data_IF_522766825077
#
_entry.id   IF_522766825077
#
_cell.length_a   1.000
_cell.length_b   1.000
_cell.length_c   1.000
_cell.angle_alpha   90.00
_cell.angle_beta   90.00
_cell.angle_gamma   90.00
#
_symmetry.space_group_name_H-M   'P 1'
#
loop_
_entity.id
_entity.type
_entity.pdbx_description
1 polymer ?
#
# COMPACT_ATOMS: atom_id res chain seq x y z
N UNK A 1 -4.39 20.96 -2.86
CA UNK A 1 -4.30 20.47 -1.44
C UNK A 1 -3.22 18.89 -1.43
N UNK A 2 -2.59 18.89 -0.47
CA UNK A 2 -1.19 18.16 -0.26
C UNK A 2 -1.86 17.10 -0.10
N UNK A 3 -1.02 15.65 -1.32
CA UNK A 3 -1.53 14.52 -1.20
C UNK A 3 -0.46 13.67 0.06
N UNK A 4 -0.96 12.49 0.78
CA UNK A 4 -0.71 11.42 1.87
C UNK A 4 -0.37 10.19 0.98
N UNK A 5 0.74 10.57 0.90
CA UNK A 5 1.11 8.85 0.51
C UNK A 5 1.16 7.95 2.10
N UNK A 6 1.09 6.73 2.20
CA UNK A 6 1.19 5.99 3.26
C UNK A 6 2.38 4.33 3.25
N UNK A 7 2.68 3.76 4.05
CA UNK A 7 3.10 2.71 4.00
C UNK A 7 2.88 1.76 5.31
N UNK A 8 2.45 0.89 5.70
CA UNK A 8 2.76 0.12 7.30
C UNK A 8 3.36 -1.42 7.41
N UNK A 9 4.30 -1.14 8.11
CA UNK A 9 4.79 -2.88 7.78
C UNK A 9 6.19 -2.65 8.89
N UNK A 10 6.52 -3.93 9.43
CA UNK A 10 7.88 -4.32 9.96
C UNK A 10 9.05 -3.59 9.92
N UNK A 11 9.29 -2.99 8.69
CA UNK A 11 10.45 -2.32 8.17
C UNK A 11 11.66 -3.61 8.33
N UNK A 12 11.35 -4.79 7.94
CA UNK A 12 12.17 -5.63 7.54
C UNK A 12 12.57 -5.74 6.10
N UNK A 13 13.92 -6.01 5.26
CA UNK A 13 14.50 -5.72 4.54
C UNK A 13 13.62 -6.34 3.16
N UNK A 14 13.03 -7.65 3.26
CA UNK A 14 11.42 -8.12 2.48
C UNK A 14 10.07 -6.81 2.46
N UNK A 15 10.31 -6.19 3.25
CA UNK A 15 9.09 -4.70 3.02
C UNK A 15 9.82 -3.84 2.24
N UNK A 16 11.11 -3.79 1.64
CA UNK A 16 11.71 -2.71 1.00
C UNK A 16 11.33 -1.18 1.31
N UNK A 17 11.47 -0.96 2.25
CA UNK A 17 11.04 0.50 2.87
C UNK A 17 11.46 1.65 2.53
N UNK A 18 13.27 1.14 2.02
CA UNK A 18 13.92 2.54 1.59
C UNK A 18 13.47 2.66 -0.49
N UNK A 19 12.82 1.58 -0.53
CA UNK A 19 12.38 2.16 -2.20
C UNK A 19 10.89 2.55 -1.63
N UNK A 20 10.17 2.65 -0.94
CA UNK A 20 8.87 3.59 -0.70
C UNK A 20 9.35 4.86 -0.68
N UNK A 21 10.49 5.43 0.31
CA UNK A 21 11.01 6.80 0.31
C UNK A 21 11.56 7.50 -1.45
N UNK A 22 12.15 6.19 -1.91
CA UNK A 22 12.65 6.85 -2.90
C UNK A 22 11.75 7.03 -3.87
N UNK A 23 10.79 6.09 -4.34
CA UNK A 23 9.03 6.40 -5.02
C UNK A 23 8.61 7.87 -4.58
N UNK A 24 7.82 8.02 -2.96
CA UNK A 24 8.07 9.27 -2.53
C UNK A 24 8.75 10.51 -3.25
N UNK A 25 9.98 10.29 -3.20
CA UNK A 25 11.14 11.14 -3.43
C UNK A 25 10.73 11.58 -4.62
N UNK A 26 10.67 10.87 -5.87
CA UNK A 26 10.10 11.14 -6.84
C UNK A 26 8.53 12.03 -6.95
N UNK A 27 7.25 11.38 -6.71
CA UNK A 27 5.96 11.66 -6.21
C UNK A 27 6.19 13.32 -5.84
N UNK A 28 7.05 13.53 -4.95
CA UNK A 28 7.08 15.27 -3.90
C UNK A 28 7.45 16.28 -4.90
N UNK A 29 8.68 15.61 -5.76
CA UNK A 29 9.53 16.69 -7.09
C UNK A 29 8.26 17.14 -7.79
N UNK A 30 6.89 16.74 -8.36
CA UNK A 30 5.36 16.35 -8.97
C UNK A 30 4.46 17.42 -8.37
N UNK A 31 4.25 16.88 -7.26
CA UNK A 31 3.48 16.62 -6.41
C UNK A 31 3.34 17.40 -5.10
N UNK A 32 2.62 18.75 -4.42
CA UNK A 32 2.77 18.68 -3.15
C UNK A 32 2.30 17.31 -2.19
N UNK A 33 3.06 16.67 -1.21
CA UNK A 33 2.77 15.66 -0.84
C UNK A 33 3.63 15.46 0.44
N UNK A 34 2.93 14.60 1.48
CA UNK A 34 3.48 14.06 2.62
C UNK A 34 3.88 12.25 2.36
N UNK A 35 4.68 11.72 2.92
CA UNK A 35 4.57 10.39 3.50
C UNK A 35 4.44 9.84 4.95
N UNK A 36 3.47 9.06 5.12
CA UNK A 36 3.56 8.22 6.36
C UNK A 36 3.81 6.98 6.66
N UNK A 37 5.05 6.71 7.72
CA UNK A 37 5.26 5.64 7.82
C UNK A 37 5.15 4.84 9.41
N UNK A 38 4.41 4.02 8.76
CA UNK A 38 3.45 3.12 10.14
C UNK A 38 4.50 1.78 10.32
N UNK A 39 5.20 1.89 11.30
CA UNK A 39 6.10 0.44 11.99
C UNK A 39 6.93 1.06 12.44
N UNK A 40 7.93 -0.69 12.31
CA UNK A 40 9.35 -0.46 13.16
C UNK A 40 10.01 -1.32 12.87
N UNK A 41 11.32 -1.44 12.77
CA UNK A 41 12.42 -2.21 12.60
C UNK A 41 13.80 -1.95 11.89
N UNK A 42 14.63 -3.40 11.49
CA UNK A 42 15.45 -3.42 11.62
C UNK A 42 16.68 -2.19 10.54
N UNK A 43 15.38 -2.22 9.64
CA UNK A 43 15.61 -0.72 8.48
C UNK A 43 15.21 0.65 8.54
N UNK A 44 14.68 1.05 9.86
CA UNK A 44 14.11 2.19 10.22
C UNK A 44 15.61 3.54 10.40
N UNK A 45 16.45 3.01 11.11
CA UNK A 45 17.45 4.31 10.60
C UNK A 45 17.99 4.25 9.43
N UNK A 46 18.21 3.19 8.55
CA UNK A 46 18.79 3.16 6.90
C UNK A 46 17.68 4.27 6.53
N UNK A 47 16.74 4.59 6.74
CA UNK A 47 15.44 4.87 6.13
C UNK A 47 15.67 6.36 7.05
N UNK A 48 15.73 6.90 7.69
CA UNK A 48 15.96 8.21 8.53
C UNK A 48 16.92 8.73 7.70
N UNK A 49 18.50 7.92 7.11
CA UNK A 49 19.63 8.27 6.74
C UNK A 49 19.52 8.75 5.54
N UNK A 50 18.50 8.05 4.58
CA UNK A 50 18.12 7.97 2.97
C UNK A 50 17.04 9.21 3.24
N UNK A 51 16.00 9.52 3.86
CA UNK A 51 14.83 10.88 3.79
C UNK A 51 16.30 12.04 3.92
N UNK A 52 18.00 12.11 4.74
CA UNK A 52 18.21 13.06 4.66
C UNK A 52 18.95 13.47 3.64
N UNK A 53 19.84 12.52 3.22
CA UNK A 53 20.52 12.60 1.86
C UNK A 53 19.52 13.10 0.90
N UNK A 54 18.42 12.80 0.71
CA UNK A 54 17.36 13.14 -0.39
C UNK A 54 16.65 14.49 -0.09
N UNK A 55 16.97 14.86 1.09
CA UNK A 55 16.69 16.51 1.55
C UNK A 55 15.07 16.39 1.61
N UNK A 56 14.26 15.35 2.12
CA UNK A 56 12.95 15.54 2.09
C UNK A 56 12.70 14.77 3.88
N UNK A 57 13.71 15.47 4.75
CA UNK A 57 12.69 14.90 6.48
C UNK A 57 11.89 15.33 6.56
N UNK A 58 11.65 16.76 6.10
CA UNK A 58 10.08 17.33 6.53
C UNK A 58 8.90 17.16 6.39
N UNK A 59 9.19 16.29 5.24
CA UNK A 59 7.73 15.89 4.46
C UNK A 59 7.63 14.17 5.06
N UNK A 60 8.48 13.65 5.86
CA UNK A 60 8.18 11.66 5.94
C UNK A 60 8.23 12.43 7.97
N UNK A 61 7.04 11.52 7.85
CA UNK A 61 6.51 11.21 9.15
C UNK A 61 6.80 9.80 9.35
N UNK A 62 7.59 9.18 11.02
CA UNK A 62 7.92 7.77 11.11
C UNK A 62 6.52 8.09 12.29
N UNK A 63 5.93 7.10 12.60
CA UNK A 63 5.12 7.16 13.30
C UNK A 63 5.04 6.03 14.60
N UNK A 64 5.57 5.35 14.18
CA UNK A 64 6.22 3.83 14.97
C UNK A 64 4.97 3.35 15.04
N UNK A 65 5.28 1.99 15.90
CA UNK A 65 3.81 1.19 15.92
C UNK A 65 2.82 1.90 16.48
N UNK A 66 1.82 1.44 15.60
CA UNK A 66 0.05 1.63 15.96
C UNK A 66 -0.77 0.79 16.15
N UNK A 67 -1.64 0.57 17.18
CA UNK A 67 -2.59 -0.12 17.67
C UNK A 67 -3.67 -0.48 16.99
N UNK A 68 -3.92 1.25 16.66
CA UNK A 68 -5.27 1.79 15.49
C UNK A 68 -4.77 1.77 13.98
N UNK A 69 -4.86 1.28 12.89
CA UNK A 69 -4.80 1.66 11.39
C UNK A 69 -5.71 2.35 11.23
N UNK A 70 -7.52 2.29 11.14
CA UNK A 70 -8.07 2.82 10.30
C UNK A 70 -8.00 4.11 10.07
N UNK A 71 -7.68 5.17 11.55
CA UNK A 71 -7.96 6.58 11.16
C UNK A 71 -6.65 6.98 10.64
N UNK A 72 -5.55 6.33 10.58
CA UNK A 72 -4.38 6.99 10.04
C UNK A 72 -4.86 6.53 8.61
N UNK A 73 -5.20 5.56 7.89
CA UNK A 73 -5.11 5.14 6.50
C UNK A 73 -6.39 5.73 5.86
N UNK A 74 -7.28 6.46 6.91
CA UNK A 74 -8.30 7.09 5.95
C UNK A 74 -8.09 8.39 6.03
N UNK A 75 -7.01 8.60 6.40
CA UNK A 75 -6.63 10.56 5.57
C UNK A 75 -5.43 10.19 4.88
N UNK A 76 -5.06 8.84 4.39
CA UNK A 76 -4.04 8.69 3.18
C UNK A 76 -4.53 8.84 2.03
N UNK A 77 -4.37 9.24 1.08
CA UNK A 77 -4.78 9.05 -0.57
C UNK A 77 -4.25 8.41 -1.35
N UNK A 78 -3.11 7.62 -0.72
CA UNK A 78 -2.53 6.43 -1.86
C UNK A 78 -1.27 4.94 -1.05
N UNK A 79 -1.64 4.62 -0.95
CA UNK A 79 -0.77 2.85 0.25
C UNK A 79 0.22 2.42 -1.31
N UNK A 80 1.26 2.44 -0.32
CA UNK A 80 2.57 1.93 -1.38
C UNK A 80 3.26 0.74 -0.65
N UNK A 81 3.74 -0.04 -1.61
CA UNK A 81 3.95 -1.59 -1.33
C UNK A 81 4.61 -2.05 -2.21
N UNK A 82 5.91 -2.13 -2.14
CA UNK A 82 7.12 -2.45 -3.06
C UNK A 82 8.01 -3.66 -2.80
N UNK A 83 7.04 -4.85 -1.64
CA UNK A 83 7.60 -5.27 -0.84
C UNK A 83 8.37 -6.46 -1.91
N UNK A 84 9.40 -7.20 -1.75
CA UNK A 84 10.09 -8.37 -2.12
C UNK A 84 9.04 -9.57 -2.21
N UNK A 85 8.73 -9.85 -1.47
CA UNK A 85 7.73 -11.18 -0.89
C UNK A 85 6.47 -10.83 0.05
N UNK A 86 5.36 -11.01 -0.80
CA UNK A 86 3.86 -11.04 0.47
C UNK A 86 3.72 -12.19 0.12
N UNK A 87 2.60 -12.80 1.10
CA UNK A 87 1.93 -13.74 1.28
C UNK A 87 0.43 -13.30 0.87
N UNK A 88 0.36 -12.44 1.18
CA UNK A 88 -0.99 -11.72 0.59
C UNK A 88 -1.06 -10.31 0.79
N UNK A 89 -1.14 -9.41 1.50
CA UNK A 89 -0.86 -8.07 1.38
C UNK A 89 -2.23 -7.50 2.84
N UNK A 90 -1.74 -8.57 3.93
CA UNK A 90 -3.24 -7.58 5.09
C UNK A 90 -3.09 -6.05 4.77
N UNK A 91 -2.37 -5.55 5.05
CA UNK A 91 -1.86 -4.00 5.25
C UNK A 91 -2.63 -2.95 3.73
N UNK A 92 -2.32 -4.06 2.96
CA UNK A 92 -3.19 -3.50 1.34
C UNK A 92 -4.02 -3.47 1.69
N UNK A 93 -4.69 -4.67 1.75
CA UNK A 93 -6.27 -5.34 2.33
C UNK A 93 -7.11 -3.97 2.95
N UNK A 94 -6.02 -3.73 4.58
CA UNK A 94 -6.78 -2.66 5.30
C UNK A 94 -6.80 -0.98 4.87
N UNK A 95 -6.09 -0.61 3.91
CA UNK A 95 -5.35 0.68 2.94
C UNK A 95 -7.21 0.52 2.03
N UNK A 96 -7.13 -0.71 1.41
CA UNK A 96 -8.05 -0.78 0.19
C UNK A 96 -9.86 -0.77 0.93
N UNK A 97 -9.86 -1.16 2.34
CA UNK A 97 -11.25 -1.17 3.18
C UNK A 97 -11.19 0.00 3.80
N UNK A 98 -10.37 1.49 3.34
CA UNK A 98 -10.32 2.59 3.89
C UNK A 98 -10.04 3.71 2.56
N UNK A 99 -11.12 2.77 1.54
CA UNK A 99 -10.66 3.30 0.02
C UNK A 99 -9.88 4.00 -0.35
N UNK A 100 -8.48 3.54 0.36
CA UNK A 100 -6.96 4.12 -0.57
C UNK A 100 -6.94 2.86 -0.99
N UNK A 101 -6.07 3.61 -2.88
CA UNK A 101 -5.53 3.15 -3.36
C UNK A 101 -4.19 2.15 -3.54
N UNK A 102 -3.95 1.07 -4.07
CA UNK A 102 -2.77 0.67 -3.80
C UNK A 102 -1.90 0.73 -5.11
N UNK A 103 -0.41 1.27 -4.86
CA UNK A 103 0.54 0.59 -5.75
C UNK A 103 1.51 -0.43 -5.22
N UNK A 104 1.97 -1.81 -5.69
CA UNK A 104 2.27 -3.04 -5.62
C UNK A 104 3.29 -3.16 -6.03
N UNK A 105 4.60 -4.15 -5.54
CA UNK A 105 5.73 -5.35 -6.75
C UNK A 105 3.99 -6.29 -7.16
N UNK A 106 4.32 -6.83 -8.24
CA UNK A 106 4.15 -7.94 -8.63
C UNK A 106 4.27 -9.18 -8.03
N UNK A 107 4.67 -9.62 -6.45
CA UNK A 107 4.88 -10.39 -5.82
C UNK A 107 3.77 -11.22 -5.06
N UNK A 108 3.85 -12.29 -4.80
CA UNK A 108 3.70 -13.30 -3.97
C UNK A 108 1.05 -13.05 -4.18
N UNK A 109 0.47 -12.61 -3.34
CA UNK A 109 -0.67 -13.00 -3.61
C UNK A 109 -1.18 -11.26 -3.76
N UNK A 110 -0.13 -10.37 -3.82
CA UNK A 110 -0.50 -9.39 -4.13
C UNK A 110 -1.19 -9.17 -5.64
N UNK A 111 -0.91 -9.61 -6.33
CA UNK A 111 -2.19 -9.67 -7.58
C UNK A 111 -3.12 -9.95 -7.52
N UNK A 112 -3.90 -10.72 -6.72
CA UNK A 112 -4.74 -11.69 -6.11
C UNK A 112 -5.89 -10.44 -5.72
N UNK A 113 -5.09 -9.43 -4.80
CA UNK A 113 -5.61 -8.70 -4.04
C UNK A 113 -5.60 -7.23 -4.52
N UNK A 114 -4.71 -6.77 -5.61
CA UNK A 114 -4.54 -5.44 -6.22
C UNK A 114 -4.67 -5.76 -7.62
N UNK A 115 -5.47 -5.33 -8.39
CA UNK A 115 -6.09 -5.10 -9.52
C UNK A 115 -5.27 -4.52 -10.41
N UNK A 116 -4.44 -4.44 -11.18
CA UNK A 116 -3.79 -3.56 -12.04
C UNK A 116 -4.73 -2.31 -12.32
N UNK A 117 -4.84 -1.41 -12.67
CA UNK A 117 -5.72 -0.13 -13.75
C UNK A 117 -7.10 -0.33 -13.09
N UNK A 118 -7.23 -0.76 -11.68
CA UNK A 118 -8.51 -1.07 -11.10
C UNK A 118 -8.81 -0.63 -9.79
N UNK A 119 -8.05 -1.30 -9.05
CA UNK A 119 -7.70 -0.95 -7.45
C UNK A 119 -6.90 -0.09 -7.08
N UNK A 120 -5.86 0.12 -7.99
CA UNK A 120 -4.54 0.44 -8.05
C UNK A 120 -3.58 0.23 -9.01
N UNK A 121 -2.03 0.60 -8.94
CA UNK A 121 -1.17 -0.22 -10.05
C UNK A 121 -0.18 -1.04 -9.75
N UNK A 122 -0.06 -2.15 -10.37
CA UNK A 122 1.31 -2.76 -10.11
C UNK A 122 2.87 -3.14 -10.67
N UNK A 123 3.75 -3.04 -10.57
CA UNK A 123 4.95 -3.11 -11.23
C UNK A 123 5.41 -4.20 -10.89
N UNK A 124 6.75 -4.56 -11.77
CA UNK A 124 7.69 -5.39 -11.42
C UNK A 124 8.92 -5.35 -10.11
N UNK A 125 9.04 -6.25 -9.28
CA UNK A 125 9.69 -5.91 -8.03
C UNK A 125 10.82 -4.91 -8.12
N UNK A 126 11.33 -4.21 -7.54
CA UNK A 126 12.35 -2.97 -7.39
C UNK A 126 12.15 -2.09 -8.57
N UNK A 127 10.78 -2.13 -9.54
CA UNK A 127 10.64 -0.86 -10.81
C UNK A 127 10.16 0.25 -9.94
N UNK A 128 11.16 1.22 -9.51
CA UNK A 128 10.44 2.32 -8.21
C UNK A 128 10.23 3.14 -9.24
N UNK A 129 10.95 3.35 -10.28
CA UNK A 129 10.39 4.67 -11.42
C UNK A 129 9.38 4.39 -11.71
N UNK A 130 8.59 2.89 -12.39
CA UNK A 130 7.25 2.89 -12.82
C UNK A 130 6.22 2.90 -11.51
N UNK A 131 6.40 2.85 -10.21
CA UNK A 131 5.44 2.73 -9.49
C UNK A 131 5.41 4.36 -8.97
N UNK A 132 6.28 4.82 -9.33
CA UNK A 132 6.50 6.38 -8.67
C UNK A 132 5.61 7.23 -10.17
N UNK A 133 5.78 6.65 -11.50
CA UNK A 133 4.82 7.32 -12.18
C UNK A 133 3.20 6.70 -12.02
N UNK A 134 2.73 5.81 -11.44
CA UNK A 134 2.02 5.06 -11.55
C UNK A 134 1.24 6.11 -10.37
N UNK A 135 2.17 5.91 -9.37
CA UNK A 135 1.94 7.09 -7.90
C UNK A 135 1.38 8.74 -8.62
N UNK A 136 1.99 9.14 -9.74
CA UNK A 136 1.89 10.70 -10.34
C UNK A 136 0.73 10.70 -11.05
N UNK A 137 0.77 9.50 -11.58
CA UNK A 137 -0.34 8.99 -12.86
C UNK A 137 -2.02 9.49 -12.10
N UNK A 138 -2.01 8.21 -11.22
CA UNK A 138 -3.29 8.57 -10.04
C UNK A 138 -4.22 9.44 -9.69
N UNK A 139 -2.70 10.00 -8.67
CA UNK A 139 -3.11 11.43 -7.96
C UNK A 139 -3.04 12.73 -8.65
N UNK A 140 -2.86 12.92 -9.80
CA UNK A 140 -3.20 13.61 -10.89
C UNK A 140 -4.61 14.27 -11.62
N UNK A 141 -5.26 12.73 -11.63
CA UNK A 141 -6.34 12.59 -12.25
C UNK A 141 -7.54 12.35 -11.35
N UNK A 142 -7.86 13.37 -10.94
CA UNK A 142 -9.35 13.09 -9.60
C UNK A 142 -10.31 12.48 -10.41
N UNK A 143 -10.85 12.00 -11.47
CA UNK A 143 -11.92 11.11 -11.89
C UNK A 143 -11.47 9.95 -12.06
N UNK A 144 -10.22 9.59 -12.23
CA UNK A 144 -9.48 8.13 -12.20
C UNK A 144 -9.35 7.63 -10.84
N UNK A 145 -8.84 8.66 -9.86
CA UNK A 145 -8.91 8.12 -8.39
C UNK A 145 -9.81 7.57 -7.47
N UNK A 146 -11.18 9.05 -7.71
CA UNK A 146 -12.17 8.78 -7.40
C UNK A 146 -12.86 7.39 -8.03
N UNK A 147 -12.65 6.46 -9.12
CA UNK A 147 -12.95 5.56 -9.51
C UNK A 147 -12.30 4.51 -8.85
N UNK A 148 -10.79 4.59 -8.46
CA UNK A 148 -9.89 3.71 -8.21
C UNK A 148 -10.13 3.48 -6.52
N UNK A 149 -10.71 4.35 -5.51
CA UNK A 149 -11.43 4.72 -4.37
C UNK A 149 -12.35 3.42 -4.36
N UNK A 150 -13.47 3.62 -5.13
CA UNK A 150 -14.51 3.33 -4.92
C UNK A 150 -14.44 1.60 -5.40
N UNK A 151 -13.64 0.90 -6.47
CA UNK A 151 -12.72 -0.07 -6.69
C UNK A 151 -12.50 -0.61 -5.36
N UNK A 152 -11.21 -0.10 -4.75
CA UNK A 152 -10.40 -0.34 -4.01
C UNK A 152 -11.01 -0.74 -2.83
N UNK A 153 -12.28 -0.44 -2.33
CA UNK A 153 -13.17 -0.47 -1.35
C UNK A 153 -13.91 -1.94 -1.70
N UNK A 154 -14.94 -1.68 -2.84
CA UNK A 154 -15.54 -2.85 -3.24
C UNK A 154 -14.70 -4.09 -3.35
N UNK A 155 -13.09 -4.20 -3.77
CA UNK A 155 -12.66 -5.26 -3.51
C UNK A 155 -12.37 -5.70 -2.27
N UNK A 156 -12.05 -4.49 -1.59
CA UNK A 156 -11.75 -5.25 0.05
C UNK A 156 -12.99 -6.14 0.66
N UNK A 157 -14.46 -5.75 0.23
CA UNK A 157 -15.50 -6.30 0.54
C UNK A 157 -15.69 -7.66 0.25
N UNK A 158 -14.79 -8.30 -0.61
CA UNK A 158 -15.06 -9.63 -1.05
C UNK A 158 -14.34 -10.27 0.23
N UNK A 159 -13.04 -9.55 0.81
CA UNK A 159 -12.63 -10.76 1.82
C UNK A 159 -12.29 -10.47 3.15
N UNK A 160 -14.10 -10.45 3.36
CA UNK A 160 -14.70 -10.04 4.35
C UNK A 160 -14.54 -11.39 5.50
N UNK A 161 -14.63 -11.46 6.47
CA UNK A 161 -14.15 -12.90 7.50
C UNK A 161 -15.63 -13.92 6.90
N UNK A 162 -16.79 -13.23 7.38
CA UNK A 162 -18.15 -13.86 7.01
C UNK A 162 -18.07 -14.01 5.48
N UNK A 163 -17.36 -14.08 4.70
CA UNK A 163 -17.92 -14.75 3.33
C UNK A 163 -16.77 -15.24 3.09
N UNK A 164 -15.47 -15.76 3.63
CA UNK A 164 -14.07 -16.49 3.78
C UNK A 164 -14.87 -17.42 4.49
N UNK A 165 -15.38 -17.38 5.96
CA UNK A 165 -15.48 -18.11 6.76
C UNK A 165 -16.88 -19.09 5.99
N UNK A 166 -17.74 -18.24 5.56
CA UNK A 166 -18.51 -19.35 4.23
C UNK A 166 -18.47 -20.19 3.26
N UNK A 167 -16.95 -19.86 2.64
CA UNK A 167 -16.69 -20.19 1.53
C UNK A 167 -16.15 -21.37 1.76
N UNK A 168 -15.16 -21.98 3.01
CA UNK A 168 -15.07 -22.58 4.20
C UNK A 168 -15.28 -23.54 4.47
N UNK A 169 -16.71 -23.39 5.13
CA UNK A 169 -17.97 -24.26 5.40
C UNK A 169 -18.07 -24.82 4.53
N UNK A 170 -18.53 -24.26 3.12
CA UNK A 170 -19.19 -25.38 2.10
C UNK A 170 -17.87 -26.30 1.55
N UNK A 171 -16.58 -25.48 1.44
CA UNK A 171 -15.55 -26.60 1.27
C UNK A 171 -15.74 -27.98 2.39
N UNK A 172 -15.48 -27.24 3.51
CA UNK A 172 -15.56 -29.01 4.39
C UNK A 172 -16.63 -29.78 3.93
N UNK A 173 -18.06 -28.60 3.80
CA UNK A 173 -19.46 -30.03 3.50
C UNK A 173 -19.34 -30.62 2.37
N UNK A 174 -18.59 -30.11 1.20
CA UNK A 174 -18.19 -30.63 0.36
C UNK A 174 -17.14 -31.98 0.24
N UNK A 175 -15.94 -31.88 1.04
CA UNK A 175 -15.34 -33.04 1.61
C UNK A 175 -15.85 -33.92 2.55
N UNK A 176 -16.40 -33.60 3.20
CA UNK A 176 -17.30 -34.44 3.97
C UNK A 176 -18.61 -35.53 3.23
N UNK A 177 -19.06 -34.94 2.50
CA UNK A 177 -20.38 -35.11 1.94
C UNK A 177 -19.72 -36.69 0.48
N UNK A 178 -18.27 -36.72 0.04
CA UNK A 178 -17.70 -37.23 -0.93
C UNK A 178 -16.83 -38.52 0.01
#
# INVERSE_FOLDING_TARGET
DEKILIHVSNFRPVKRVPDVIKIFSVVRKTLPSKLILVGDGPERSECERLCRELGITEYVKFMGKQDSLPEILSIADLFIMPSQSESFGLSALEAMSCEVPVISSSVGGLPELNLHGKTGYIAEFGDVERMAKYAIELLSNEKKYQLFQKNARARAEIFKDEKIIGDYEKFYEKILSE
#
